data_IF_203411510954
#
_entry.id   IF_203411510954
#
_cell.length_a   1.000
_cell.length_b   1.000
_cell.length_c   1.000
_cell.angle_alpha   90.00
_cell.angle_beta   90.00
_cell.angle_gamma   90.00
#
_symmetry.space_group_name_H-M   'P 1'
#
loop_
_entity.id
_entity.type
_entity.pdbx_description
1 polymer ?
#
# COMPACT_ATOMS: atom_id res chain seq x y z
N UNK A 1 10.64 -13.77 -0.56
CA UNK A 1 11.54 -13.28 0.23
C UNK A 1 12.88 -13.78 -0.54
N UNK A 2 13.54 -15.00 0.21
CA UNK A 2 14.15 -15.96 -0.23
C UNK A 2 14.29 -16.41 -1.70
N UNK A 3 13.81 -16.44 -2.63
CA UNK A 3 13.61 -16.66 -3.93
C UNK A 3 14.21 -15.27 -4.43
N UNK A 4 13.74 -14.12 -4.43
CA UNK A 4 13.99 -12.80 -5.25
C UNK A 4 14.92 -12.49 -5.09
N UNK A 5 15.31 -12.76 -3.68
CA UNK A 5 16.92 -12.18 -3.02
C UNK A 5 18.01 -13.01 -3.34
N UNK A 6 17.40 -14.80 -4.05
CA UNK A 6 18.51 -15.06 -4.78
C UNK A 6 18.66 -15.10 -6.03
N UNK A 7 17.09 -14.65 -6.96
CA UNK A 7 17.41 -14.01 -8.04
C UNK A 7 18.08 -13.12 -8.39
N UNK A 8 18.58 -12.35 -7.13
CA UNK A 8 19.40 -10.88 -7.21
C UNK A 8 18.65 -9.76 -7.92
N UNK A 9 17.38 -9.84 -7.32
CA UNK A 9 16.35 -8.35 -7.46
C UNK A 9 16.97 -7.14 -7.50
N UNK A 10 16.88 -6.13 -7.40
CA UNK A 10 17.42 -4.71 -6.91
C UNK A 10 15.85 -4.38 -6.17
N UNK A 11 14.69 -4.52 -6.19
CA UNK A 11 13.79 -4.03 -5.89
C UNK A 11 12.62 -4.97 -5.56
N UNK A 12 12.20 -5.20 -4.42
CA UNK A 12 10.81 -5.16 -3.92
C UNK A 12 9.52 -4.64 -3.49
N UNK A 13 8.40 -4.94 -4.64
CA UNK A 13 7.47 -4.43 -4.58
C UNK A 13 6.43 -4.83 -4.30
N UNK A 14 5.69 -4.30 -2.92
CA UNK A 14 5.17 -5.31 -1.88
C UNK A 14 3.57 -4.97 -1.56
N UNK A 15 2.48 -4.84 -3.00
CA UNK A 15 0.91 -4.85 -2.37
C UNK A 15 0.27 -5.35 -1.07
N UNK A 16 1.01 -5.86 -0.21
CA UNK A 16 0.51 -6.72 0.30
C UNK A 16 0.67 -6.18 2.12
N UNK A 17 -0.04 -6.45 3.46
CA UNK A 17 -0.22 -6.57 4.84
C UNK A 17 -0.94 -7.41 5.62
N UNK A 18 -0.58 -7.65 7.05
CA UNK A 18 -1.21 -8.30 7.49
C UNK A 18 -1.68 -7.79 8.90
N UNK A 19 -2.46 -7.87 9.87
CA UNK A 19 -2.62 -7.61 11.29
C UNK A 19 -1.86 -6.75 11.93
N UNK A 20 -1.43 -6.08 12.28
CA UNK A 20 -0.38 -5.76 13.52
C UNK A 20 0.63 -6.97 14.16
N UNK A 21 1.83 -7.08 13.74
CA UNK A 21 2.47 -8.47 14.62
C UNK A 21 3.60 -7.45 14.80
N UNK A 22 4.50 -8.09 16.11
CA UNK A 22 5.80 -7.90 16.64
C UNK A 22 6.17 -7.65 15.70
N UNK A 23 7.27 -6.83 15.53
CA UNK A 23 8.61 -6.95 14.26
C UNK A 23 9.61 -8.69 14.13
N UNK A 24 9.38 -9.88 14.97
CA UNK A 24 9.92 -10.97 15.18
C UNK A 24 8.61 -11.92 14.57
N UNK A 25 7.82 -11.30 14.95
CA UNK A 25 6.72 -12.21 14.17
C UNK A 25 6.05 -12.29 12.88
N UNK A 26 6.42 -10.97 12.36
CA UNK A 26 5.89 -10.25 10.90
C UNK A 26 6.91 -10.87 9.65
N UNK A 27 6.29 -11.93 8.66
CA UNK A 27 6.91 -12.40 7.43
C UNK A 27 7.34 -11.35 6.62
N UNK A 28 6.54 -9.75 6.61
CA UNK A 28 7.27 -8.64 5.73
C UNK A 28 8.47 -8.22 6.67
N UNK A 29 8.38 -7.87 7.82
CA UNK A 29 9.47 -6.96 7.79
C UNK A 29 11.00 -8.39 8.25
N UNK A 30 10.73 -9.69 8.40
CA UNK A 30 11.39 -10.27 8.42
C UNK A 30 12.61 -10.71 7.95
N UNK A 31 11.89 -10.97 6.22
CA UNK A 31 12.39 -11.34 5.23
C UNK A 31 12.42 -9.75 4.24
N UNK A 32 12.21 -8.90 4.80
CA UNK A 32 12.43 -7.59 4.16
C UNK A 32 13.54 -7.20 4.58
N UNK A 33 13.97 -7.23 6.25
CA UNK A 33 15.30 -7.01 6.84
C UNK A 33 16.13 -8.12 6.02
N UNK A 34 16.19 -9.39 6.08
CA UNK A 34 17.29 -10.13 5.36
C UNK A 34 17.09 -9.63 3.66
N UNK A 35 16.22 -8.71 2.87
CA UNK A 35 16.29 -8.76 1.70
C UNK A 35 17.11 -6.96 1.81
N UNK A 36 17.14 -6.08 2.52
CA UNK A 36 17.78 -4.86 2.91
C UNK A 36 18.81 -5.02 3.18
N UNK A 37 19.31 -6.07 4.50
CA UNK A 37 20.65 -6.66 4.67
C UNK A 37 21.99 -6.87 3.27
N UNK A 38 20.91 -7.18 2.24
CA UNK A 38 21.42 -7.61 1.04
C UNK A 38 21.51 -6.81 -0.17
N UNK A 39 20.94 -5.33 0.06
CA UNK A 39 20.82 -4.12 -0.70
C UNK A 39 19.78 -4.08 -1.65
N UNK A 40 18.71 -4.98 -1.28
CA UNK A 40 17.41 -4.82 -2.05
C UNK A 40 16.68 -3.72 -1.18
N UNK A 41 15.90 -2.76 -2.21
CA UNK A 41 15.01 -2.06 -1.40
C UNK A 41 13.69 -2.43 -1.38
N UNK A 42 12.91 -2.39 0.20
CA UNK A 42 11.98 -2.71 0.14
C UNK A 42 10.79 -2.18 0.30
N UNK A 43 9.37 -1.85 -0.88
CA UNK A 43 8.48 -1.14 -0.79
C UNK A 43 7.38 -1.48 -0.42
N UNK A 44 6.25 -1.36 0.08
CA UNK A 44 5.54 -1.78 0.97
C UNK A 44 3.69 -1.08 0.97
N UNK A 45 3.18 -1.19 1.42
CA UNK A 45 1.58 -0.98 1.25
C UNK A 45 1.54 -0.11 2.41
N UNK A 46 0.73 1.09 3.17
CA UNK A 46 0.52 1.18 4.68
C UNK A 46 -0.92 0.55 4.76
N UNK A 47 -1.15 -0.49 4.09
CA UNK A 47 -3.08 -0.50 4.10
C UNK A 47 -4.02 0.04 3.51
N UNK A 48 -5.06 -0.21 3.84
CA UNK A 48 -6.53 0.30 3.34
C UNK A 48 -7.34 0.63 4.84
N UNK A 49 -6.82 0.45 5.83
CA UNK A 49 -7.83 0.51 7.33
C UNK A 49 -7.94 1.92 7.73
N UNK A 50 -7.82 2.82 6.92
CA UNK A 50 -7.77 4.48 7.55
C UNK A 50 -9.20 4.43 7.75
N UNK A 51 -9.54 6.06 8.29
CA UNK A 51 -8.78 7.43 8.93
C UNK A 51 -8.14 7.04 10.11
N UNK A 52 -8.68 6.12 11.01
CA UNK A 52 -8.30 6.36 12.14
C UNK A 52 -6.70 5.89 12.40
N UNK A 53 -6.54 6.99 13.62
CA UNK A 53 -4.67 6.70 14.12
C UNK A 53 -4.25 4.93 14.01
N UNK A 54 -3.21 4.84 14.05
CA UNK A 54 -2.90 3.16 13.60
C UNK A 54 -3.20 2.31 13.51
N UNK A 55 -3.66 2.64 12.54
CA UNK A 55 -3.88 1.83 11.29
C UNK A 55 -3.12 1.10 9.93
N UNK A 56 -1.95 1.79 10.14
CA UNK A 56 -0.95 1.37 9.35
C UNK A 56 -0.32 0.06 9.67
N UNK A 57 0.05 -0.32 8.58
CA UNK A 57 0.45 -2.20 8.56
C UNK A 57 2.36 -1.89 8.30
N UNK A 58 2.92 -2.91 8.15
CA UNK A 58 4.24 -2.84 7.84
C UNK A 58 5.05 -1.60 8.30
N UNK A 59 5.09 -1.66 9.40
CA UNK A 59 5.90 -0.54 10.15
C UNK A 59 7.32 -0.82 10.46
N UNK A 60 8.15 -2.04 10.19
CA UNK A 60 8.94 -2.34 10.03
C UNK A 60 10.30 -1.03 9.32
N UNK A 61 11.51 -0.07 10.42
CA UNK A 61 11.88 0.66 9.85
C UNK A 61 12.82 0.49 8.92
N UNK A 62 13.26 -0.68 8.59
CA UNK A 62 14.01 -0.59 7.07
C UNK A 62 12.91 -1.37 5.88
N UNK A 63 11.44 -0.89 6.09
CA UNK A 63 11.00 -0.83 5.17
C UNK A 63 10.15 0.41 4.59
N UNK A 64 10.43 0.87 3.04
CA UNK A 64 9.53 2.01 2.50
C UNK A 64 8.11 1.49 2.58
N UNK A 65 7.50 2.42 3.39
CA UNK A 65 5.59 2.29 3.99
C UNK A 65 4.89 3.34 3.26
N UNK A 66 4.37 2.82 1.73
CA UNK A 66 3.34 4.09 1.21
C UNK A 66 2.42 4.04 1.65
N UNK A 67 1.48 5.42 1.82
CA UNK A 67 0.68 5.74 1.87
C UNK A 67 -0.06 5.91 0.62
N UNK A 68 -1.77 6.24 0.84
CA UNK A 68 -2.84 6.07 -0.61
C UNK A 68 -3.14 7.67 -1.20
N UNK A 69 -2.69 8.43 -1.67
CA UNK A 69 -3.29 9.62 -2.19
C UNK A 69 -4.58 9.56 -3.32
N UNK A 70 -5.32 11.11 -4.05
CA UNK A 70 -5.31 11.03 -4.80
C UNK A 70 -4.58 11.81 -5.92
N UNK A 71 -4.97 11.60 -7.72
CA UNK A 71 -4.33 13.04 -8.14
C UNK A 71 -5.03 13.90 -9.28
N UNK A 72 -4.74 15.01 -9.57
CA UNK A 72 -5.51 15.79 -9.88
C UNK A 72 -7.14 15.46 -11.29
N UNK A 73 -6.58 13.97 -12.09
CA UNK A 73 -7.47 13.44 -12.48
C UNK A 73 -8.57 12.55 -11.78
N UNK A 74 -10.15 13.55 -12.27
CA UNK A 74 -11.49 12.69 -11.56
C UNK A 74 -11.96 11.78 -12.71
N UNK A 75 -13.14 10.88 -12.06
CA UNK A 75 -13.25 10.33 -13.12
C UNK A 75 -15.05 10.64 -12.84
N UNK A 76 -15.78 11.14 -13.46
CA UNK A 76 -17.35 11.44 -13.82
C UNK A 76 -18.15 10.61 -13.86
N UNK A 77 -19.22 10.71 -14.16
CA UNK A 77 -20.29 9.85 -14.33
C UNK A 77 -21.60 10.60 -14.29
N UNK A 78 -22.53 10.97 -15.13
CA UNK A 78 -23.73 11.54 -15.40
C UNK A 78 -24.45 10.74 -14.63
N UNK A 79 -25.67 10.67 -14.39
CA UNK A 79 -26.80 10.42 -13.17
C UNK A 79 -28.05 11.69 -13.61
N UNK A 80 -28.61 10.77 -14.64
CA UNK A 80 -29.82 11.46 -15.74
C UNK A 80 -30.83 10.94 -14.44
N UNK A 81 -31.86 12.30 -14.19
CA UNK A 81 -33.12 12.21 -13.45
C UNK A 81 -34.62 11.53 -13.79
N UNK A 82 -35.31 11.29 -13.20
CA UNK A 82 -36.96 11.32 -14.44
C UNK A 82 -37.26 13.12 -14.99
N UNK A 83 -37.09 13.72 -13.86
CA UNK A 83 -37.50 15.19 -14.25
C UNK A 83 -36.24 15.78 -15.58
N UNK A 84 -35.47 15.15 -15.92
CA UNK A 84 -33.80 15.39 -16.73
C UNK A 84 -33.17 16.41 -16.09
N UNK A 85 -33.01 16.63 -14.78
CA UNK A 85 -31.75 16.95 -14.18
C UNK A 85 -31.01 15.73 -14.23
N UNK A 86 -29.56 16.42 -14.25
CA UNK A 86 -28.35 15.70 -14.38
C UNK A 86 -27.23 15.93 -13.19
N UNK A 87 -27.16 14.70 -12.79
CA UNK A 87 -26.23 15.03 -11.22
C UNK A 87 -24.81 14.68 -12.34
N UNK A 88 -23.86 15.57 -11.98
CA UNK A 88 -22.62 14.94 -12.13
C UNK A 88 -22.05 13.73 -10.57
N UNK A 89 -22.03 12.74 -10.93
CA UNK A 89 -21.17 11.78 -9.72
C UNK A 89 -19.73 11.56 -9.90
N UNK A 90 -18.99 12.36 -9.34
CA UNK A 90 -17.34 12.02 -9.51
C UNK A 90 -16.87 11.70 -8.32
N UNK A 91 -15.68 10.63 -8.23
CA UNK A 91 -15.09 10.27 -6.86
C UNK A 91 -13.97 10.95 -6.33
N UNK A 92 -15.06 12.43 -5.93
CA UNK A 92 -13.44 12.85 -5.32
C UNK A 92 -13.44 12.36 -3.71
N UNK A 93 -11.76 11.97 -3.42
CA UNK A 93 -11.76 12.28 -1.84
C UNK A 93 -11.15 13.17 -1.18
#
# INVERSE_FOLDING_TARGET
>A
FDDAIADGVDVLSLSLGGKYRNLLNDPVAIGGFHAVEKGITVVTVAGNSGPLPGTVLNVAPWLVTVGATTIDRDFEVDVVLGDGEVIKVGTHN
#
